data_IF_773400015334
#
_entry.id   IF_773400015334
#
_cell.length_a   1.000
_cell.length_b   1.000
_cell.length_c   1.000
_cell.angle_alpha   90.00
_cell.angle_beta   90.00
_cell.angle_gamma   90.00
#
_symmetry.space_group_name_H-M   'P 1'
#
loop_
_entity.id
_entity.type
_entity.pdbx_description
1 polymer ?
#
# COMPACT_ATOMS: atom_id res chain seq x y z
N UNK A 1 34.23 -23.21 -13.71
CA UNK A 1 33.99 -22.79 -14.67
C UNK A 1 32.68 -21.41 -14.70
N UNK A 2 33.31 -20.46 -14.96
CA UNK A 2 32.52 -19.05 -15.01
C UNK A 2 30.91 -18.99 -15.05
N UNK A 3 30.39 -18.49 -14.09
CA UNK A 3 28.99 -18.07 -14.32
C UNK A 3 28.95 -16.74 -13.96
N UNK A 4 29.44 -16.19 -15.40
CA UNK A 4 28.97 -14.44 -15.31
C UNK A 4 27.69 -14.17 -15.05
N UNK A 5 27.14 -14.28 -13.70
CA UNK A 5 26.02 -12.97 -13.29
C UNK A 5 26.11 -11.96 -14.31
N UNK A 6 25.04 -12.61 -15.48
CA UNK A 6 24.66 -11.63 -16.11
C UNK A 6 24.46 -10.18 -15.62
N UNK A 7 25.10 -9.35 -15.68
CA UNK A 7 25.17 -7.71 -15.01
C UNK A 7 24.20 -7.26 -16.06
N UNK A 8 22.36 -7.24 -15.23
CA UNK A 8 21.17 -6.99 -16.06
C UNK A 8 20.99 -5.34 -15.85
N UNK A 9 21.47 -4.69 -15.28
CA UNK A 9 21.73 -3.25 -15.13
C UNK A 9 22.98 -2.43 -15.20
N UNK A 10 23.49 -2.06 -16.51
CA UNK A 10 25.01 -2.07 -16.33
C UNK A 10 24.56 -0.21 -16.36
N UNK A 11 23.88 0.59 -16.87
CA UNK A 11 23.70 2.00 -16.50
C UNK A 11 23.24 2.03 -15.13
N UNK A 12 22.57 1.24 -14.28
CA UNK A 12 22.01 1.72 -12.81
C UNK A 12 23.53 1.60 -12.15
N UNK A 13 24.17 0.71 -12.75
CA UNK A 13 25.47 0.64 -11.70
C UNK A 13 26.19 1.63 -12.10
N UNK A 14 26.84 1.92 -13.21
CA UNK A 14 27.84 3.45 -13.48
C UNK A 14 27.19 4.50 -13.36
N UNK A 15 25.69 4.53 -13.48
CA UNK A 15 25.29 5.68 -12.19
C UNK A 15 25.12 5.74 -10.30
N UNK A 16 25.54 4.80 -9.83
CA UNK A 16 25.82 4.60 -8.69
C UNK A 16 24.46 3.98 -8.15
N UNK A 17 23.72 3.29 -8.64
CA UNK A 17 22.67 3.02 -8.43
C UNK A 17 21.60 3.00 -8.94
N UNK A 18 19.95 3.17 -8.54
CA UNK A 18 18.93 3.11 -9.06
C UNK A 18 18.24 4.47 -9.46
N UNK A 19 18.54 5.37 -7.91
CA UNK A 19 18.06 6.28 -7.80
C UNK A 19 19.24 7.42 -8.53
N UNK A 20 20.22 7.46 -8.56
CA UNK A 20 20.95 8.18 -8.94
C UNK A 20 20.51 8.04 -10.66
N UNK A 21 20.34 6.76 -11.29
CA UNK A 21 20.43 6.54 -12.37
C UNK A 21 18.34 6.94 -13.25
N UNK A 22 17.65 7.16 -12.18
CA UNK A 22 15.87 7.70 -12.49
C UNK A 22 16.43 9.16 -12.30
N UNK A 23 17.55 9.48 -11.82
CA UNK A 23 17.32 11.18 -11.75
C UNK A 23 17.90 11.61 -13.05
N UNK A 24 19.18 11.31 -13.20
CA UNK A 24 19.75 11.48 -14.74
C UNK A 24 18.80 11.06 -15.84
N UNK A 25 18.20 10.02 -16.04
CA UNK A 25 16.80 9.75 -16.65
C UNK A 25 15.90 10.96 -16.97
N UNK A 26 15.50 11.24 -15.64
CA UNK A 26 14.85 12.39 -15.26
C UNK A 26 14.67 13.66 -15.74
N UNK A 27 16.18 14.04 -15.51
CA UNK A 27 16.59 15.57 -15.88
C UNK A 27 17.04 15.08 -17.58
N UNK A 28 17.26 14.02 -18.33
CA UNK A 28 17.28 14.34 -19.34
C UNK A 28 16.04 14.45 -20.68
N UNK A 29 14.55 14.23 -19.91
CA UNK A 29 13.69 14.18 -20.12
C UNK A 29 12.37 15.15 -19.76
N UNK A 30 13.75 16.62 -18.57
CA UNK A 30 12.54 17.43 -18.55
C UNK A 30 11.63 16.96 -17.49
N UNK A 31 11.36 15.85 -16.63
CA UNK A 31 10.36 15.45 -15.85
C UNK A 31 10.95 15.52 -14.09
N UNK A 32 9.84 15.99 -13.35
CA UNK A 32 10.12 15.85 -12.17
C UNK A 32 9.24 14.34 -11.37
N UNK A 33 10.16 13.91 -10.59
CA UNK A 33 10.05 12.34 -10.16
C UNK A 33 9.72 12.46 -8.72
N UNK A 34 10.02 13.98 -8.14
CA UNK A 34 10.17 13.78 -6.57
C UNK A 34 11.20 13.06 -5.55
N UNK A 35 12.03 12.53 -6.40
CA UNK A 35 12.62 11.93 -5.68
C UNK A 35 14.25 13.21 -5.22
N UNK A 36 14.44 13.31 -4.04
CA UNK A 36 15.13 14.12 -3.41
C UNK A 36 16.69 14.19 -3.58
N UNK A 37 17.99 14.99 -3.66
CA UNK A 37 18.85 15.28 -4.07
C UNK A 37 19.71 13.93 -3.49
N UNK A 38 19.52 13.42 -1.98
CA UNK A 38 20.43 12.88 -1.43
C UNK A 38 19.20 11.12 -1.20
N UNK A 39 18.38 11.22 -2.12
CA UNK A 39 17.85 9.72 -2.04
C UNK A 39 18.59 8.64 -2.55
N UNK A 40 19.80 7.92 -1.79
CA UNK A 40 20.53 6.74 -2.44
C UNK A 40 19.46 5.43 -2.65
N UNK A 41 18.29 5.22 -2.39
CA UNK A 41 17.13 3.72 -2.85
C UNK A 41 15.72 5.20 -3.38
N UNK A 42 14.99 4.03 -4.11
CA UNK A 42 13.62 4.79 -4.69
C UNK A 42 12.71 3.89 -3.80
N UNK A 43 13.22 3.37 -2.54
CA UNK A 43 11.91 2.57 -1.52
C UNK A 43 10.90 3.65 -1.92
N UNK A 44 10.55 4.66 -1.55
CA UNK A 44 9.17 5.40 -1.82
C UNK A 44 9.42 6.64 -2.31
N UNK A 45 8.50 7.18 -3.29
CA UNK A 45 8.25 8.32 -3.62
C UNK A 45 6.91 8.75 -3.16
N UNK A 46 6.60 9.72 -2.38
CA UNK A 46 5.34 10.40 -1.98
C UNK A 46 4.38 11.18 -3.12
N UNK A 47 3.03 10.31 -2.88
CA UNK A 47 2.25 11.34 -3.97
C UNK A 47 0.78 11.46 -3.28
N UNK A 48 -0.10 12.15 -4.00
CA UNK A 48 -1.41 12.45 -4.00
C UNK A 48 -2.32 10.79 -3.36
N UNK A 49 -1.38 9.67 -4.27
CA UNK A 49 -2.17 8.27 -4.37
C UNK A 49 -1.56 7.63 -2.88
N UNK A 50 -0.50 8.09 -2.36
CA UNK A 50 -0.09 7.60 -1.62
C UNK A 50 1.19 7.47 -1.77
N UNK A 51 2.56 6.31 -2.00
CA UNK A 51 3.73 5.67 -1.98
C UNK A 51 4.26 5.16 -3.48
N UNK A 52 5.00 5.39 -4.12
CA UNK A 52 5.13 4.72 -5.43
C UNK A 52 6.73 4.11 -4.83
N UNK A 53 6.97 2.62 -5.21
CA UNK A 53 8.58 1.97 -5.06
C UNK A 53 8.65 2.04 -6.63
N UNK A 54 9.72 1.34 -6.82
CA UNK A 54 10.32 1.06 -8.08
C UNK A 54 11.61 0.09 -7.62
N UNK A 55 11.34 -1.21 -7.75
CA UNK A 55 12.30 -2.24 -7.30
C UNK A 55 12.80 -2.63 -9.03
N UNK A 56 14.11 -2.97 -8.94
CA UNK A 56 14.86 -4.12 -9.66
C UNK A 56 14.62 -5.13 -10.01
N UNK A 57 14.03 -6.08 -10.99
CA UNK A 57 14.03 -7.78 -10.85
C UNK A 57 14.96 -8.35 -10.95
N UNK A 58 15.19 -9.08 -10.05
CA UNK A 58 16.35 -9.90 -9.85
C UNK A 58 17.26 -11.17 -11.25
N UNK A 59 16.21 -11.70 -12.03
CA UNK A 59 16.15 -12.51 -12.91
C UNK A 59 16.02 -12.28 -14.43
N UNK A 60 15.74 -10.86 -14.39
CA UNK A 60 15.50 -10.30 -15.77
C UNK A 60 16.05 -8.62 -16.05
N UNK A 61 16.02 -7.79 -16.96
CA UNK A 61 15.74 -6.30 -16.90
C UNK A 61 14.80 -5.89 -17.12
N UNK A 62 13.92 -5.88 -15.82
CA UNK A 62 12.91 -5.04 -15.41
C UNK A 62 12.82 -4.29 -13.99
N UNK A 63 12.29 -2.83 -14.40
CA UNK A 63 11.79 -2.14 -13.42
C UNK A 63 10.61 -2.58 -12.96
N UNK A 64 9.84 -2.98 -11.78
CA UNK A 64 9.17 -3.19 -11.26
C UNK A 64 8.42 -2.30 -10.32
N UNK A 65 7.57 -1.49 -10.81
CA UNK A 65 6.74 -0.10 -10.28
C UNK A 65 5.52 -0.86 -9.18
N UNK A 66 5.28 -0.21 -8.25
CA UNK A 66 4.75 -0.68 -6.75
C UNK A 66 4.03 0.75 -6.07
N UNK A 67 2.37 0.52 -5.80
CA UNK A 67 2.26 1.39 -5.18
C UNK A 67 1.91 0.87 -3.74
N UNK A 68 1.77 1.58 -2.80
CA UNK A 68 1.55 1.56 -1.57
C UNK A 68 0.87 2.82 -0.76
N UNK A 69 -0.32 1.93 -0.07
CA UNK A 69 -0.53 2.88 1.24
C UNK A 69 -0.43 2.07 2.71
N UNK A 70 -0.50 2.90 3.81
CA UNK A 70 0.39 2.46 4.66
C UNK A 70 -0.74 0.09 5.02
N UNK A 71 0.72 -0.32 4.93
CA UNK A 71 0.03 -1.95 5.63
C UNK A 71 -0.63 -2.33 3.84
N UNK A 72 -0.42 -1.79 3.21
CA UNK A 72 -1.44 -2.52 1.54
C UNK A 72 -0.16 -2.06 0.50
N UNK A 73 0.26 -3.32 -0.07
CA UNK A 73 1.24 -2.78 -1.41
C UNK A 73 0.52 -3.62 -2.44
N UNK A 74 0.50 -2.96 -3.66
CA UNK A 74 0.20 -3.70 -4.98
C UNK A 74 1.61 -3.34 -5.93
N UNK A 75 1.23 -4.29 -7.07
CA UNK A 75 1.97 -3.81 -8.48
C UNK A 75 1.44 -3.44 -8.93
N UNK A 76 1.60 -1.97 -9.84
CA UNK A 76 1.13 -1.27 -11.37
C UNK A 76 1.74 -1.80 -12.41
N UNK A 77 2.93 -2.04 -12.41
CA UNK A 77 3.51 -2.79 -13.94
C UNK A 77 4.87 -3.09 -13.52
N UNK A 78 4.89 -3.38 -14.97
CA UNK A 78 6.87 -3.29 -14.85
C UNK A 78 7.69 -3.68 -16.70
N UNK A 79 8.57 -2.53 -16.46
CA UNK A 79 9.26 -2.11 -17.37
C UNK A 79 10.80 -2.13 -17.98
N UNK A 80 11.18 -2.37 -19.06
CA UNK A 80 12.81 -2.74 -18.82
C UNK A 80 13.16 -1.20 -19.21
N UNK A 81 12.47 -0.39 -19.56
CA UNK A 81 13.17 1.22 -20.11
C UNK A 81 13.02 2.28 -18.67
N UNK A 82 14.56 2.32 -18.24
CA UNK A 82 14.42 3.56 -17.32
C UNK A 82 13.78 4.71 -18.17
N UNK A 83 13.11 5.34 -19.39
CA UNK A 83 13.23 6.20 -19.49
C UNK A 83 11.57 6.46 -19.55
N UNK A 84 11.20 5.39 -20.09
CA UNK A 84 9.53 5.16 -20.04
C UNK A 84 9.18 4.95 -18.51
N UNK A 85 9.92 4.54 -17.55
CA UNK A 85 9.79 4.37 -16.38
C UNK A 85 9.66 5.76 -15.65
N UNK A 86 10.29 6.65 -15.78
CA UNK A 86 10.75 7.65 -14.79
C UNK A 86 9.27 8.97 -15.65
N UNK A 87 9.32 8.45 -16.92
CA UNK A 87 7.43 9.65 -17.42
C UNK A 87 6.69 9.09 -16.79
N UNK A 88 6.48 7.25 -16.68
CA UNK A 88 5.53 7.17 -15.81
C UNK A 88 5.04 7.59 -14.39
N UNK A 89 6.69 7.62 -13.56
CA UNK A 89 6.25 7.94 -12.44
C UNK A 89 6.41 9.36 -12.33
N UNK A 90 6.56 10.31 -13.14
CA UNK A 90 6.03 11.76 -13.24
C UNK A 90 5.29 12.68 -13.65
N UNK A 91 4.35 11.32 -14.51
CA UNK A 91 2.92 11.11 -14.43
C UNK A 91 1.80 11.12 -13.31
N UNK A 92 2.31 10.34 -12.76
CA UNK A 92 1.74 9.33 -11.69
C UNK A 92 1.52 10.35 -10.65
N UNK A 93 2.84 11.09 -10.53
CA UNK A 93 3.00 12.27 -9.10
C UNK A 93 2.39 13.30 -9.47
N UNK A 94 2.57 13.76 -10.95
CA UNK A 94 1.23 14.81 -11.01
C UNK A 94 0.02 14.22 -10.96
N UNK A 95 -0.70 13.66 -10.96
CA UNK A 95 -1.87 13.04 -10.99
C UNK A 95 -2.51 12.78 -12.29
N UNK A 96 -1.82 12.30 -13.20
CA UNK A 96 -2.96 12.22 -14.56
C UNK A 96 -3.66 11.15 -14.46
N UNK A 97 -5.36 11.58 -15.01
CA UNK A 97 -6.05 10.49 -14.80
C UNK A 97 -5.50 8.50 -15.25
N UNK A 98 -5.73 7.81 -14.42
CA UNK A 98 -5.36 6.34 -14.71
C UNK A 98 -6.06 6.12 -16.23
N UNK A 99 -6.96 6.15 -16.63
CA UNK A 99 -7.13 5.91 -17.89
C UNK A 99 -6.00 6.82 -18.96
N UNK A 100 -5.97 7.50 -18.70
CA UNK A 100 -4.66 8.30 -19.30
C UNK A 100 -3.19 7.90 -19.66
N UNK A 101 -3.06 7.10 -18.13
CA UNK A 101 -1.43 6.50 -17.92
C UNK A 101 -1.43 5.32 -18.44
N UNK A 102 -2.68 4.35 -18.36
CA UNK A 102 -2.90 2.91 -19.10
C UNK A 102 -3.27 3.54 -20.78
N UNK A 103 -3.44 4.66 -21.42
CA UNK A 103 -3.45 4.87 -22.47
C UNK A 103 -1.61 4.73 -23.10
N UNK A 104 -1.39 5.97 -22.02
CA UNK A 104 0.45 6.41 -22.63
C UNK A 104 0.90 5.29 -22.15
N UNK A 105 1.17 4.90 -21.20
CA UNK A 105 1.85 3.58 -20.43
C UNK A 105 1.52 2.28 -20.69
N UNK A 106 1.09 1.51 -21.87
CA UNK A 106 0.90 -0.04 -21.67
C UNK A 106 1.47 -1.00 -21.07
N UNK A 107 2.92 -0.82 -20.17
CA UNK A 107 3.02 -1.62 -19.30
C UNK A 107 2.46 -1.50 -18.04
N UNK A 108 1.63 -0.39 -18.09
CA UNK A 108 0.76 -0.27 -16.48
C UNK A 108 -0.61 -1.08 -16.07
N UNK A 109 -0.78 -1.73 -15.59
CA UNK A 109 -1.98 -2.22 -15.25
C UNK A 109 -2.92 -1.75 -14.00
N UNK A 110 -3.73 -0.78 -14.20
CA UNK A 110 -4.00 -0.23 -13.39
C UNK A 110 -5.79 -1.09 -12.83
N UNK A 111 -5.28 -2.12 -11.84
CA UNK A 111 -6.61 -3.08 -11.60
C UNK A 111 -7.74 -2.09 -10.84
N UNK A 112 -9.12 -2.65 -10.73
CA UNK A 112 -9.92 -2.08 -9.83
C UNK A 112 -9.98 -1.74 -8.71
N UNK A 113 -8.65 -2.02 -8.03
CA UNK A 113 -8.22 -1.34 -6.60
C UNK A 113 -7.81 0.62 -6.79
N UNK A 114 -6.58 0.15 -7.86
CA UNK A 114 -6.47 1.58 -8.32
C UNK A 114 -7.35 2.46 -8.76
N UNK A 115 -8.12 2.31 -9.55
CA UNK A 115 -9.50 3.08 -10.16
C UNK A 115 -10.41 3.11 -8.96
N UNK A 116 -10.53 2.65 -7.66
CA UNK A 116 -11.38 2.96 -6.35
C UNK A 116 -10.58 3.74 -5.90
N UNK A 117 -9.31 3.78 -5.34
CA UNK A 117 -8.53 4.79 -4.92
C UNK A 117 -8.90 6.25 -5.81
N UNK A 118 -8.98 6.61 -6.99
CA UNK A 118 -8.82 7.33 -7.44
C UNK A 118 -10.08 8.02 -7.22
N UNK A 119 -11.52 7.38 -7.37
CA UNK A 119 -12.67 7.72 -7.28
C UNK A 119 -12.95 8.04 -5.38
N UNK A 120 -12.12 7.71 -5.03
CA UNK A 120 -12.57 8.14 -3.16
C UNK A 120 -13.09 6.57 -2.78
N UNK A 121 -13.15 6.03 -3.00
CA UNK A 121 -13.37 4.72 -2.68
C UNK A 121 -12.89 3.51 -1.99
N UNK A 122 -11.72 3.55 -1.99
CA UNK A 122 -10.49 2.49 -1.95
C UNK A 122 -10.92 1.06 -0.71
N UNK A 123 -11.91 1.82 0.20
CA UNK A 123 -12.17 0.72 1.40
C UNK A 123 -13.25 -0.45 1.36
N UNK A 124 -14.64 0.21 0.05
CA UNK A 124 -15.52 -0.82 -0.03
C UNK A 124 -15.03 -1.45 -1.44
N UNK A 125 -14.03 -1.50 -2.03
CA UNK A 125 -13.07 -2.20 -3.16
C UNK A 125 -12.07 -3.19 -2.16
N UNK A 126 -11.91 -2.74 -1.32
CA UNK A 126 -10.93 -3.90 -0.63
C UNK A 126 -11.48 -4.49 0.38
N UNK A 127 -13.06 -4.51 0.62
CA UNK A 127 -13.80 -4.95 1.55
C UNK A 127 -14.18 -6.47 0.85
N UNK A 128 -14.73 -5.86 -0.93
CA UNK A 128 -15.36 -6.43 -1.54
C UNK A 128 -13.81 -7.74 -2.16
N UNK A 129 -11.99 -7.24 -2.14
CA UNK A 129 -11.25 -8.26 -2.30
C UNK A 129 -11.49 -9.32 -1.32
N UNK A 130 -11.12 -8.66 -0.21
CA UNK A 130 -11.01 -9.72 1.13
C UNK A 130 -12.30 -10.67 1.45
N UNK A 131 -13.25 -9.97 1.18
CA UNK A 131 -14.59 -11.10 1.58
C UNK A 131 -14.88 -11.78 0.03
N UNK A 132 -14.30 -11.81 -1.07
CA UNK A 132 -14.58 -12.72 -2.15
C UNK A 132 -12.83 -13.26 -2.18
N UNK A 133 -11.81 -13.59 -1.45
CA UNK A 133 -10.56 -13.92 -1.77
C UNK A 133 -10.86 -15.12 -1.04
N UNK A 134 -10.57 -16.42 -1.47
CA UNK A 134 -10.55 -17.30 -0.89
C UNK A 134 -8.90 -17.58 -0.25
N UNK A 135 -8.02 -16.93 0.12
CA UNK A 135 -6.87 -16.80 0.88
C UNK A 135 -7.20 -15.93 2.19
N UNK A 136 -8.06 -15.58 2.35
CA UNK A 136 -8.33 -14.70 3.70
C UNK A 136 -9.85 -15.68 4.26
N UNK A 137 -10.02 -16.75 3.61
CA UNK A 137 -11.18 -17.73 4.12
C UNK A 137 -11.32 -17.74 5.83
N UNK A 138 -10.34 -17.77 6.09
CA UNK A 138 -9.80 -18.24 7.98
C UNK A 138 -10.65 -17.00 8.75
N UNK A 139 -10.70 -15.89 7.95
CA UNK A 139 -10.89 -14.58 8.86
C UNK A 139 -12.40 -14.05 8.06
N UNK A 140 -12.26 -15.13 7.59
CA UNK A 140 -13.83 -14.71 6.61
C UNK A 140 -15.15 -14.84 7.75
N UNK A 141 -15.76 -15.51 8.80
CA UNK A 141 -16.48 -15.03 9.72
C UNK A 141 -16.36 -13.66 10.57
N UNK A 142 -15.07 -13.37 10.80
CA UNK A 142 -14.49 -11.80 11.59
C UNK A 142 -14.62 -10.76 10.27
N UNK A 143 -14.56 -10.74 9.59
CA UNK A 143 -14.65 -10.45 8.10
C UNK A 143 -15.99 -9.78 7.91
N UNK A 144 -16.83 -11.20 7.54
CA UNK A 144 -18.45 -10.69 7.90
C UNK A 144 -18.81 -9.84 8.61
N UNK A 145 -18.71 -10.22 9.96
CA UNK A 145 -19.17 -9.69 10.69
C UNK A 145 -18.70 -8.08 11.03
N UNK A 146 -17.48 -8.03 10.90
CA UNK A 146 -17.07 -6.55 10.67
C UNK A 146 -17.82 -5.41 9.76
N UNK A 147 -17.95 -6.29 8.40
CA UNK A 147 -18.47 -5.60 7.58
C UNK A 147 -20.17 -5.26 7.35
N UNK A 148 -20.54 -6.04 8.93
CA UNK A 148 -22.02 -6.20 8.88
C UNK A 148 -22.27 -4.93 9.71
N UNK A 149 -21.00 -3.96 10.35
CA UNK A 149 -21.62 -2.70 11.22
C UNK A 149 -21.45 -1.71 10.44
N UNK A 150 -22.31 -0.55 10.66
CA UNK A 150 -22.69 0.26 9.40
C UNK A 150 -21.63 1.37 9.93
N UNK A 151 -20.57 1.37 11.20
CA UNK A 151 -19.08 1.96 11.28
C UNK A 151 -17.91 1.23 10.34
N UNK A 152 -18.00 0.33 11.36
CA UNK A 152 -16.80 -0.31 10.64
C UNK A 152 -16.60 -0.68 9.62
N UNK A 153 -17.43 -1.03 8.89
CA UNK A 153 -17.29 -1.18 7.06
C UNK A 153 -16.98 -0.09 6.42
N UNK A 154 -16.89 1.31 7.01
CA UNK A 154 -16.41 2.43 6.20
C UNK A 154 -15.09 2.44 6.89
N UNK A 155 -14.25 1.85 7.61
CA UNK A 155 -13.03 1.63 8.20
C UNK A 155 -12.29 0.84 7.10
N UNK A 156 -10.99 1.24 6.66
CA UNK A 156 -10.01 0.38 5.35
C UNK A 156 -9.22 -1.11 6.24
N UNK A 157 -10.11 -2.11 5.35
CA UNK A 157 -9.32 -3.53 5.86
C UNK A 157 -8.15 -3.91 5.30
N UNK A 158 -7.28 -3.85 6.42
CA UNK A 158 -6.05 -5.08 6.14
C UNK A 158 -5.81 -6.12 6.71
N UNK A 159 -4.65 -7.21 6.66
CA UNK A 159 -4.74 -8.27 7.03
C UNK A 159 -3.20 -8.96 7.06
N UNK A 160 -2.51 -8.77 8.46
CA UNK A 160 -1.73 -8.72 8.68
C UNK A 160 -1.40 -9.46 9.90
N UNK A 161 -0.41 -10.57 9.49
CA UNK A 161 -0.12 -11.82 10.55
C UNK A 161 -1.30 -12.35 10.91
N UNK A 162 -2.16 -12.05 10.31
CA UNK A 162 -3.68 -13.20 10.26
C UNK A 162 -4.58 -12.26 11.09
N UNK A 163 -4.33 -11.35 11.52
CA UNK A 163 -4.72 -10.51 12.19
C UNK A 163 -5.63 -9.28 11.27
N UNK A 164 -6.67 -8.94 11.55
CA UNK A 164 -7.63 -8.13 10.62
C UNK A 164 -7.47 -6.58 11.41
N UNK A 165 -6.77 -5.38 10.48
CA UNK A 165 -6.15 -4.18 10.77
C UNK A 165 -7.47 -3.36 10.18
N UNK A 166 -8.86 -2.69 10.66
CA UNK A 166 -9.43 -1.77 10.73
C UNK A 166 -8.45 -0.16 10.80
N UNK A 167 -8.84 0.52 9.60
CA UNK A 167 -8.07 1.86 9.63
C UNK A 167 -9.18 2.94 9.54
N UNK A 168 -8.79 4.24 10.08
CA UNK A 168 -9.78 5.44 9.55
C UNK A 168 -9.42 5.83 8.28
N UNK A 169 -8.15 6.54 7.69
CA UNK A 169 -8.06 6.95 6.55
C UNK A 169 -6.95 6.01 6.43
N UNK A 170 -7.16 5.28 4.95
CA UNK A 170 -6.43 4.29 4.62
C UNK A 170 -4.84 5.12 4.05
N UNK A 171 -4.46 6.21 4.16
CA UNK A 171 -3.25 7.32 3.23
C UNK A 171 -2.69 7.22 4.66
N UNK A 172 -3.14 7.84 5.69
CA UNK A 172 -2.82 8.37 7.10
C UNK A 172 -2.07 6.95 7.62
N UNK A 173 -0.80 6.73 7.77
CA UNK A 173 -0.43 5.77 8.95
C UNK A 173 -0.79 5.79 9.79
N UNK A 174 -0.51 7.48 10.45
CA UNK A 174 -1.02 7.95 11.84
C UNK A 174 -2.22 7.84 12.22
N UNK A 175 -3.31 7.45 11.31
CA UNK A 175 -4.66 7.69 11.86
C UNK A 175 -5.27 6.32 12.31
N UNK A 176 -6.03 6.78 13.15
CA UNK A 176 -6.43 6.03 14.57
C UNK A 176 -6.84 4.03 13.63
N UNK A 177 -6.43 3.53 14.59
CA UNK A 177 -6.51 2.28 13.72
C UNK A 177 -6.50 1.08 14.57
N UNK A 178 -6.67 0.15 14.50
CA UNK A 178 -6.92 -1.25 15.69
C UNK A 178 -6.52 -2.55 14.99
N UNK A 179 -5.99 -3.26 15.81
CA UNK A 179 -5.87 -4.74 15.16
C UNK A 179 -6.57 -6.09 15.80
N UNK A 180 -7.26 -6.56 15.01
CA UNK A 180 -8.49 -7.86 16.23
C UNK A 180 -8.15 -9.01 15.27
N UNK A 181 -8.25 -10.13 16.19
CA UNK A 181 -8.25 -11.70 15.69
C UNK A 181 -9.18 -12.62 16.55
N UNK A 182 -9.50 -13.56 15.72
CA UNK A 182 -10.48 -14.20 16.16
C UNK A 182 -9.48 -15.62 16.91
N UNK A 183 -9.64 -15.50 18.50
CA UNK A 183 -9.03 -16.71 19.25
C UNK A 183 -9.71 -17.52 19.14
N UNK A 184 -11.03 -17.79 19.46
CA UNK A 184 -11.97 -18.75 18.97
C UNK A 184 -13.08 -17.81 18.80
N UNK A 185 -14.21 -19.07 18.47
CA UNK A 185 -15.64 -18.61 17.72
C UNK A 185 -16.81 -17.49 19.07
N UNK A 186 -16.04 -17.03 20.25
CA UNK A 186 -16.73 -16.78 21.26
C UNK A 186 -15.53 -15.45 21.53
N UNK A 187 -14.30 -15.40 21.29
CA UNK A 187 -13.67 -14.80 21.59
C UNK A 187 -12.39 -14.12 20.80
N UNK A 188 -12.16 -12.66 20.76
CA UNK A 188 -11.05 -12.11 19.95
C UNK A 188 -10.50 -11.15 21.16
N UNK A 189 -9.11 -11.37 20.32
CA UNK A 189 -7.95 -10.16 20.51
C UNK A 189 -8.26 -8.87 20.13
N UNK A 190 -8.09 -7.54 20.73
CA UNK A 190 -8.08 -6.53 20.28
C UNK A 190 -7.09 -5.65 20.89
N UNK A 191 -6.10 -4.81 19.83
CA UNK A 191 -4.67 -4.28 20.21
C UNK A 191 -5.13 -2.55 19.03
N UNK A 192 -5.32 -1.88 20.35
CA UNK A 192 -5.18 -0.22 19.76
C UNK A 192 -4.00 0.35 19.31
N UNK A 193 -3.65 0.11 18.10
CA UNK A 193 -2.01 0.09 17.65
C UNK A 193 -1.88 2.27 17.93
N UNK A 194 -0.54 2.10 18.41
CA UNK A 194 -0.21 3.88 18.13
C UNK A 194 -0.27 4.27 19.42
N UNK A 195 -0.89 3.24 20.57
CA UNK A 195 -0.62 3.88 22.30
C UNK A 195 0.34 3.57 22.50
N UNK A 196 1.47 4.22 23.89
CA UNK A 196 2.69 3.91 24.64
C UNK A 196 2.24 2.42 25.03
N UNK A 197 1.00 2.22 25.83
CA UNK A 197 0.89 1.00 26.11
C UNK A 197 -0.34 0.06 25.72
N UNK A 198 0.12 -0.24 24.17
CA UNK A 198 -0.44 -0.70 23.36
C UNK A 198 -0.19 -2.58 23.54
N UNK A 199 -1.32 -3.17 24.22
CA UNK A 199 -1.76 -4.29 24.63
C UNK A 199 -2.53 -5.27 23.90
N UNK A 200 -2.33 -6.12 23.65
CA UNK A 200 -3.62 -7.31 23.59
C UNK A 200 -4.47 -6.97 24.52
N UNK A 201 -5.90 -6.85 24.37
CA UNK A 201 -6.60 -7.53 25.18
C UNK A 201 -7.94 -8.06 24.55
N UNK A 202 -8.37 -8.93 25.32
CA UNK A 202 -9.27 -10.34 25.10
C UNK A 202 -11.01 -9.58 25.77
N UNK A 203 -11.60 -9.54 24.18
CA UNK A 203 -12.83 -8.78 24.23
C UNK A 203 -13.83 -10.46 23.97
N UNK A 204 -14.85 -10.27 24.66
CA UNK A 204 -16.04 -11.40 24.28
C UNK A 204 -16.68 -10.80 23.15
N UNK A 205 -17.00 -11.92 22.66
CA UNK A 205 -18.35 -12.07 20.97
C UNK A 205 -19.18 -10.77 20.89
N UNK A 206 -19.97 -10.52 22.09
CA UNK A 206 -21.07 -9.50 22.46
C UNK A 206 -20.51 -8.33 22.29
N UNK A 207 -19.46 -7.94 23.30
CA UNK A 207 -18.80 -6.90 23.24
C UNK A 207 -17.96 -6.16 22.09
N UNK A 208 -17.39 -7.22 20.96
CA UNK A 208 -16.42 -7.01 20.01
C UNK A 208 -16.34 -5.54 19.30
N UNK A 209 -18.04 -5.18 18.54
CA UNK A 209 -18.48 -4.49 17.95
C UNK A 209 -18.47 -2.56 19.00
N UNK A 210 -18.74 -3.15 19.91
CA UNK A 210 -19.02 -1.95 20.82
C UNK A 210 -17.49 -1.37 21.39
N UNK A 211 -16.90 -2.30 21.27
CA UNK A 211 -14.93 -2.20 21.44
C UNK A 211 -14.32 -1.70 20.51
N UNK A 212 -14.42 -2.56 19.65
CA UNK A 212 -13.64 -1.68 18.26
C UNK A 212 -14.32 -0.27 17.89
N UNK A 213 -15.15 0.19 17.96
CA UNK A 213 -16.04 1.81 17.77
C UNK A 213 -15.68 2.51 18.50
N UNK A 214 -15.45 2.13 19.79
CA UNK A 214 -15.03 3.00 20.87
C UNK A 214 -13.15 3.19 20.66
N UNK A 215 -12.41 2.09 20.02
CA UNK A 215 -11.33 2.22 19.94
C UNK A 215 -10.94 3.00 18.65
N UNK A 216 -11.74 3.12 17.77
CA UNK A 216 -11.80 3.77 16.97
C UNK A 216 -12.58 5.58 16.97
N UNK A 217 -13.26 5.44 17.25
CA UNK A 217 -14.08 7.09 17.43
C UNK A 217 -13.47 8.32 18.62
N UNK A 218 -12.35 7.37 19.35
CA UNK A 218 -11.36 8.48 20.64
C UNK A 218 -10.71 8.75 19.55
N UNK A 219 -10.40 10.16 19.93
CA UNK A 219 -9.49 11.12 19.51
C UNK A 219 -8.32 11.15 20.15
N UNK A 220 -7.04 10.84 19.55
CA UNK A 220 -6.15 11.08 20.64
C UNK A 220 -6.00 12.63 20.58
N UNK A 221 -6.34 13.01 22.03
CA UNK A 221 -6.42 13.97 22.34
C UNK A 221 -4.54 14.49 22.94
N UNK A 222 -4.39 14.51 21.99
CA UNK A 222 -2.35 15.22 22.25
C UNK A 222 -2.90 16.41 23.19
N UNK A 223 -3.29 16.78 24.89
CA UNK A 223 -2.93 17.37 25.64
C UNK A 223 -1.10 17.76 25.26
N UNK A 224 -0.70 19.17 25.01
CA UNK A 224 0.22 19.69 24.62
C UNK A 224 0.83 20.01 26.21
#
# INVERSE_FOLDING_TARGET
MNTHRKDLYPDVNASGGLAPAMREAAKARGCDIGLGPWAVDVISIQTARGFLSVDPATEERLFRVGVHIPGFTWEIGSTGDLGLLVEAVAAWREGIPLDELEDRFEFMKLDEFARALENGEPTSSQWSDLLSSDFHRRQGNLLRRLRADEVLRNMFPTITHGAVRLRVDPLDGTSRQVLVQELNGERYEVLRVGMPEAAWAEVPTGDLIACLRAALNEDFSTDR
#
